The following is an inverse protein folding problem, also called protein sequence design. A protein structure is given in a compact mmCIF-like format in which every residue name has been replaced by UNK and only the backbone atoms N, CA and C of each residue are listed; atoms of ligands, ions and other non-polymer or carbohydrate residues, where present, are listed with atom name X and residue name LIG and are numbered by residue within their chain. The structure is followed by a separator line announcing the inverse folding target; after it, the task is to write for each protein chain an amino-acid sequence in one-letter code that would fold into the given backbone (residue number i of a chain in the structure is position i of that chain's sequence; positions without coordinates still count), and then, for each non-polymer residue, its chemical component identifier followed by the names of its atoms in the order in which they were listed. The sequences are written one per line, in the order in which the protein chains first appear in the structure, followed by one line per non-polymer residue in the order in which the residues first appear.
data_IF_884041609462
#
_entry.id   IF_884041609462
#
_cell.length_a   1.000
_cell.length_b   1.000
_cell.length_c   1.000
_cell.angle_alpha   90.00
_cell.angle_beta   90.00
_cell.angle_gamma   90.00
#
_symmetry.space_group_name_H-M   'P 1'
#
loop_
_entity.id
_entity.type
_entity.pdbx_description
1 polymer ?
#
# COMPACT_ATOMS: atom_id res chain seq x y z
N UNK A 1 0.64 -11.57 -24.82
CA UNK A 1 1.58 -10.66 -24.38
C UNK A 1 0.70 -9.45 -23.74
N UNK A 2 1.37 -9.94 -22.31
CA UNK A 2 0.76 -9.26 -21.20
C UNK A 2 0.89 -7.90 -21.75
N UNK A 3 0.29 -6.98 -21.43
CA UNK A 3 0.57 -5.38 -21.61
C UNK A 3 0.69 -5.01 -20.21
N UNK A 4 1.94 -4.73 -20.23
CA UNK A 4 2.61 -4.15 -19.17
C UNK A 4 1.91 -2.90 -18.81
N UNK A 5 1.18 -2.40 -17.77
CA UNK A 5 1.44 -1.00 -17.56
C UNK A 5 2.67 -0.14 -18.18
N UNK A 6 2.60 0.80 -18.58
CA UNK A 6 4.10 1.54 -18.58
C UNK A 6 4.30 2.03 -17.07
N UNK A 7 5.53 1.64 -17.28
CA UNK A 7 6.15 1.76 -15.57
C UNK A 7 6.54 3.31 -15.23
N UNK A 8 5.45 3.82 -13.67
CA UNK A 8 5.69 4.96 -13.34
C UNK A 8 7.02 5.97 -13.90
N UNK A 9 8.16 5.67 -13.79
CA UNK A 9 9.35 5.71 -14.29
C UNK A 9 9.75 6.91 -15.37
N UNK A 10 8.99 5.48 -16.51
CA UNK A 10 9.10 6.39 -17.79
C UNK A 10 7.79 7.92 -18.21
N UNK A 11 7.20 8.04 -16.96
CA UNK A 11 5.94 9.00 -17.68
C UNK A 11 6.46 10.35 -17.75
N UNK A 12 6.40 11.11 -18.87
CA UNK A 12 6.30 11.96 -19.57
C UNK A 12 5.73 13.23 -18.40
N UNK A 13 6.34 14.31 -18.43
CA UNK A 13 5.71 15.40 -17.78
C UNK A 13 3.97 15.45 -17.52
N UNK A 14 3.39 15.49 -19.19
CA UNK A 14 2.52 15.56 -19.79
C UNK A 14 1.41 14.18 -18.74
N UNK A 15 1.86 12.74 -18.58
CA UNK A 15 1.20 12.16 -17.92
C UNK A 15 1.23 12.21 -16.76
N UNK A 16 2.29 13.17 -15.78
CA UNK A 16 2.34 13.81 -14.29
C UNK A 16 1.06 14.45 -14.12
N UNK A 17 1.40 15.42 -15.11
CA UNK A 17 0.14 16.44 -14.78
C UNK A 17 -1.24 15.74 -15.05
N UNK A 18 -1.31 15.01 -15.99
CA UNK A 18 -2.99 14.43 -16.15
C UNK A 18 -2.77 13.39 -15.04
N UNK A 19 -2.43 13.31 -14.11
CA UNK A 19 -2.44 12.34 -13.05
C UNK A 19 -3.15 13.40 -12.00
N UNK A 20 -2.14 14.52 -11.56
CA UNK A 20 -1.82 15.39 -10.43
C UNK A 20 -3.23 16.49 -10.74
N UNK A 21 -4.03 16.25 -12.25
CA UNK A 21 -5.40 16.86 -12.34
C UNK A 21 -6.66 16.15 -11.29
N UNK A 22 -6.40 14.52 -11.01
CA UNK A 22 -6.92 13.48 -10.56
C UNK A 22 -7.09 13.74 -8.82
N UNK A 23 -6.13 14.59 -8.21
CA UNK A 23 -5.98 14.20 -7.16
C UNK A 23 -6.78 15.33 -6.16
N UNK A 24 -6.97 15.63 -4.95
CA UNK A 24 -7.83 16.60 -4.24
C UNK A 24 -7.52 18.37 -4.90
N UNK A 25 -8.80 18.80 -4.52
CA UNK A 25 -9.05 20.15 -5.49
C UNK A 25 -8.00 21.02 -4.55
N UNK A 26 -7.66 20.66 -3.71
CA UNK A 26 -6.60 22.07 -2.82
C UNK A 26 -5.37 21.73 -3.15
N UNK A 27 -4.94 20.54 -4.31
CA UNK A 27 -3.40 20.16 -4.87
C UNK A 27 -3.52 21.17 -6.39
N UNK A 28 -4.62 21.11 -6.91
CA UNK A 28 -5.28 21.85 -8.08
C UNK A 28 -3.92 22.89 -8.59
N UNK A 29 -3.78 23.64 -7.46
CA UNK A 29 -3.00 25.03 -7.30
C UNK A 29 -1.82 24.77 -7.83
N UNK A 30 -1.32 23.36 -7.62
CA UNK A 30 0.48 23.53 -7.53
C UNK A 30 0.66 23.11 -9.06
N UNK A 31 -0.17 22.48 -9.55
CA UNK A 31 0.01 22.13 -11.16
C UNK A 31 0.76 22.99 -12.33
N UNK A 32 0.80 24.15 -11.98
CA UNK A 32 1.30 24.90 -12.55
C UNK A 32 2.96 24.78 -12.83
N UNK A 33 3.25 24.64 -11.26
CA UNK A 33 4.80 24.44 -10.93
C UNK A 33 5.19 23.36 -11.33
N UNK A 34 4.66 22.03 -11.27
CA UNK A 34 4.70 21.24 -11.93
C UNK A 34 5.34 20.60 -13.28
N UNK A 35 4.22 21.82 -13.90
CA UNK A 35 4.37 22.13 -15.61
C UNK A 35 5.88 22.74 -15.99
N UNK A 36 5.78 23.93 -15.15
CA UNK A 36 6.91 24.68 -15.84
C UNK A 36 8.30 24.15 -15.16
N UNK A 37 8.40 23.18 -14.10
CA UNK A 37 9.76 22.52 -13.70
C UNK A 37 9.83 21.01 -14.50
N UNK A 38 8.73 20.65 -15.32
CA UNK A 38 8.51 19.93 -16.46
C UNK A 38 8.94 18.23 -15.20
N UNK A 39 8.71 18.27 -14.31
CA UNK A 39 8.81 17.04 -13.22
C UNK A 39 8.05 15.76 -14.41
N UNK A 40 8.99 15.08 -14.45
CA UNK A 40 8.80 13.16 -14.94
C UNK A 40 8.17 12.83 -13.66
N UNK A 41 8.09 11.35 -14.52
CA UNK A 41 7.71 10.22 -13.42
C UNK A 41 8.50 9.74 -12.64
N UNK A 42 10.27 9.62 -12.87
CA UNK A 42 11.20 9.60 -12.52
C UNK A 42 11.32 9.99 -11.35
N UNK A 43 10.86 11.47 -11.15
CA UNK A 43 11.34 12.52 -10.52
C UNK A 43 10.22 12.29 -9.55
N UNK A 44 8.79 12.13 -10.07
CA UNK A 44 8.10 12.24 -9.05
C UNK A 44 7.63 10.94 -8.01
N UNK A 45 8.57 9.70 -8.40
CA UNK A 45 8.42 8.57 -7.64
C UNK A 45 9.29 8.73 -6.37
N UNK A 46 10.73 9.40 -6.36
CA UNK A 46 11.84 10.05 -5.47
C UNK A 46 11.13 11.65 -5.20
N UNK A 47 10.13 12.05 -4.97
CA UNK A 47 9.82 13.25 -4.08
C UNK A 47 9.62 13.30 -3.21
N UNK A 48 10.87 14.34 -2.53
CA UNK A 48 10.79 14.59 -1.74
C UNK A 48 10.39 15.69 -0.65
N UNK A 49 10.05 15.87 0.95
CA UNK A 49 9.26 16.83 1.38
C UNK A 49 9.88 18.64 1.29
N UNK A 50 11.71 18.36 0.92
CA UNK A 50 12.00 19.64 0.50
C UNK A 50 11.71 20.08 -1.22
N UNK A 51 11.79 18.73 -1.93
CA UNK A 51 11.49 19.51 -3.46
C UNK A 51 9.77 20.04 -3.63
N UNK A 52 8.97 19.46 -2.86
CA UNK A 52 7.81 19.69 -2.65
C UNK A 52 7.58 21.45 -2.53
N UNK A 53 8.97 21.63 -1.53
CA UNK A 53 8.53 22.96 -0.72
C UNK A 53 9.43 23.72 -1.76
N UNK A 54 10.22 23.62 -2.66
CA UNK A 54 10.76 23.94 -3.95
C UNK A 54 9.47 24.43 -5.14
N UNK A 55 9.03 23.39 -5.40
CA UNK A 55 7.72 23.33 -6.14
C UNK A 55 6.77 23.80 -5.69
N UNK A 56 6.69 24.95 -4.49
CA UNK A 56 6.25 25.64 -4.00
C UNK A 56 4.94 25.47 -3.48
N UNK A 57 4.62 23.76 -2.84
CA UNK A 57 4.04 23.01 -1.83
C UNK A 57 4.52 23.76 -0.60
N UNK A 58 4.11 24.48 0.56
CA UNK A 58 4.69 24.72 1.50
C UNK A 58 3.83 24.48 2.86
N UNK A 59 2.89 23.94 2.16
CA UNK A 59 2.05 23.71 3.37
C UNK A 59 1.78 22.09 3.73
N UNK A 60 2.42 21.85 4.66
CA UNK A 60 2.59 20.44 5.07
C UNK A 60 1.69 19.17 4.89
N UNK A 61 0.67 19.84 5.09
CA UNK A 61 -0.96 18.61 4.89
C UNK A 61 -1.06 18.73 4.17
N UNK A 62 -0.59 19.19 2.55
CA UNK A 62 -0.54 19.46 1.06
C UNK A 62 0.67 18.30 0.90
N UNK A 63 1.82 18.67 1.51
CA UNK A 63 2.85 17.61 0.75
C UNK A 63 2.37 16.37 1.31
N UNK A 64 2.03 16.40 2.45
CA UNK A 64 1.77 14.37 2.83
C UNK A 64 0.69 14.13 2.03
N UNK A 65 -0.37 14.96 1.60
CA UNK A 65 -1.09 13.89 0.33
C UNK A 65 -0.78 13.94 -1.11
N UNK A 66 0.20 14.71 -1.29
CA UNK A 66 1.00 14.32 -2.09
C UNK A 66 1.74 13.20 -2.09
N UNK A 67 2.72 13.44 -1.63
CA UNK A 67 3.42 11.52 -0.99
C UNK A 67 2.60 10.92 -0.75
N UNK A 68 1.38 10.63 0.02
CA UNK A 68 0.43 9.88 0.09
C UNK A 68 0.15 8.99 -1.01
N UNK A 69 0.05 9.80 -2.28
CA UNK A 69 -0.48 9.85 -3.57
C UNK A 69 0.53 9.11 -4.30
N UNK A 70 2.04 9.67 -4.10
CA UNK A 70 3.13 8.86 -4.63
C UNK A 70 3.07 7.35 -4.38
N UNK A 71 3.45 7.25 -2.74
CA UNK A 71 3.51 6.35 -2.53
C UNK A 71 2.49 5.23 -2.78
N UNK A 72 1.05 5.06 -2.97
CA UNK A 72 0.21 4.58 -3.78
C UNK A 72 0.44 3.68 -5.25
N UNK A 73 1.24 5.39 -5.61
CA UNK A 73 1.90 4.43 -7.01
C UNK A 73 2.80 4.30 -6.99
N UNK A 74 3.96 4.16 -6.44
CA UNK A 74 5.07 3.14 -6.22
C UNK A 74 4.38 1.44 -5.62
N UNK A 75 3.26 1.61 -4.84
CA UNK A 75 3.29 0.03 -4.52
C UNK A 75 2.80 -0.43 -6.08
N UNK A 76 1.81 0.39 -6.79
CA UNK A 76 1.27 0.13 -8.22
C UNK A 76 2.38 -0.60 -8.99
N UNK A 77 3.38 0.47 -9.22
CA UNK A 77 4.38 0.25 -10.15
C UNK A 77 5.56 -0.89 -9.51
N UNK A 78 5.76 -1.25 -8.65
CA UNK A 78 6.11 -2.55 -8.05
C UNK A 78 5.39 -3.69 -7.47
N UNK A 79 4.35 -3.07 -7.21
CA UNK A 79 3.93 -4.32 -5.99
C UNK A 79 2.67 -5.61 -6.73
N UNK A 80 2.14 -4.93 -8.11
CA UNK A 80 1.07 -5.97 -8.67
C UNK A 80 0.73 -6.99 -8.98
N UNK A 81 2.37 -7.14 -9.91
CA UNK A 81 2.49 -8.67 -10.28
C UNK A 81 3.50 -9.61 -9.89
N UNK A 82 3.86 -8.88 -8.32
CA UNK A 82 5.70 -9.45 -7.74
C UNK A 82 5.00 -9.94 -6.53
N UNK A 83 3.97 -9.47 -5.76
CA UNK A 83 3.37 -9.58 -4.78
C UNK A 83 2.46 -10.65 -4.55
N UNK A 84 2.61 -11.64 -3.31
CA UNK A 84 1.30 -12.55 -3.25
C UNK A 84 1.67 -12.58 -1.72
N UNK A 85 0.45 -13.40 -0.82
CA UNK A 85 0.43 -13.27 0.50
C UNK A 85 1.61 -13.97 0.72
N UNK A 86 2.13 -15.22 0.03
CA UNK A 86 3.41 -15.58 0.42
C UNK A 86 4.49 -14.99 0.66
N UNK A 87 5.11 -14.20 -0.22
CA UNK A 87 6.30 -13.26 -0.44
C UNK A 87 6.21 -12.08 0.83
N UNK A 88 4.75 -12.03 1.13
CA UNK A 88 4.09 -10.73 2.16
C UNK A 88 4.50 -11.21 3.42
N UNK A 89 4.31 -12.02 3.70
CA UNK A 89 4.18 -13.17 4.86
C UNK A 89 5.83 -13.36 5.23
N UNK A 90 6.64 -13.98 4.06
CA UNK A 90 7.80 -14.00 4.28
C UNK A 90 8.46 -12.90 4.84
N UNK A 91 8.52 -11.73 4.11
CA UNK A 91 8.84 -10.25 4.55
C UNK A 91 8.75 -9.92 5.95
N UNK A 92 7.01 -9.85 6.09
CA UNK A 92 7.09 -9.67 7.31
C UNK A 92 7.67 -10.54 8.66
N UNK A 93 7.38 -12.01 8.42
CA UNK A 93 8.68 -12.73 8.98
C UNK A 93 10.08 -12.54 9.56
N UNK A 94 10.64 -12.06 8.20
CA UNK A 94 11.98 -11.91 8.13
C UNK A 94 12.35 -10.30 8.91
N UNK A 95 11.32 -9.38 8.50
CA UNK A 95 10.98 -8.23 9.69
C UNK A 95 11.23 -8.35 11.06
N UNK A 96 10.34 -9.22 11.15
CA UNK A 96 9.91 -9.57 13.19
C UNK A 96 11.49 -10.35 13.76
N UNK A 97 11.99 -11.57 12.77
CA UNK A 97 13.21 -11.54 13.00
C UNK A 97 14.38 -10.97 13.08
N UNK A 98 14.65 -10.51 12.24
CA UNK A 98 15.96 -8.91 12.10
C UNK A 98 15.32 -8.54 13.66
N UNK A 99 14.64 -8.31 13.93
CA UNK A 99 14.17 -6.96 15.04
C UNK A 99 14.22 -7.82 16.30
N UNK A 100 14.22 -8.94 16.43
CA UNK A 100 14.42 -10.32 17.56
C UNK A 100 15.70 -10.44 17.51
N UNK A 101 16.41 -10.80 16.38
CA UNK A 101 18.21 -10.50 16.75
C UNK A 101 18.93 -9.45 17.14
N UNK A 102 17.98 -8.12 16.43
CA UNK A 102 18.62 -6.65 17.13
C UNK A 102 18.61 -6.94 18.67
N UNK A 103 17.43 -6.86 19.03
CA UNK A 103 17.26 -6.85 20.51
C UNK A 103 18.19 -7.99 21.06
N UNK A 104 18.03 -9.19 20.70
CA UNK A 104 19.33 -10.47 21.55
C UNK A 104 20.60 -9.97 21.14
N UNK A 105 21.58 -9.59 20.63
CA UNK A 105 22.64 -9.12 19.88
C UNK A 105 22.44 -7.94 20.94
N UNK A 106 22.06 -6.86 21.16
CA UNK A 106 22.11 -5.63 22.20
C UNK A 106 22.33 -6.41 23.78
N UNK A 107 21.49 -7.43 23.41
CA UNK A 107 21.29 -8.04 25.29
C UNK A 107 23.16 -8.39 26.41
N UNK A 108 23.41 -9.29 24.46
CA UNK A 108 24.50 -10.00 24.49
C UNK A 108 25.61 -8.92 25.01
N UNK A 109 25.85 -7.69 24.43
CA UNK A 109 26.51 -6.63 24.33
C UNK A 109 27.05 -6.34 26.04
N UNK A 110 28.47 -6.01 26.02
CA UNK A 110 28.77 -5.51 27.40
C UNK A 110 28.74 -4.85 27.93
N UNK A 111 27.56 -3.53 27.11
CA UNK A 111 27.89 -1.99 27.91
C UNK A 111 26.12 -1.88 27.28
N UNK A 112 25.31 -3.26 27.68
CA UNK A 112 23.89 -2.94 27.87
C UNK A 112 23.70 -2.08 28.83
N UNK A 113 22.95 -0.74 28.69
CA UNK A 113 22.36 -0.33 29.70
C UNK A 113 21.02 -0.58 29.87
N UNK A 114 20.08 -1.29 29.43
CA UNK A 114 18.30 -0.77 28.88
C UNK A 114 17.51 -1.09 29.91
N UNK A 115 18.35 -1.66 31.34
CA UNK A 115 17.12 -1.56 32.88
C UNK A 115 17.75 -0.38 33.18
N UNK A 116 18.33 0.91 32.92
CA UNK A 116 18.65 2.05 33.43
C UNK A 116 17.94 3.12 32.17
N UNK A 117 17.86 2.54 31.08
CA UNK A 117 17.88 3.36 30.39
C UNK A 117 16.28 3.66 29.78
N UNK A 118 15.56 4.89 29.80
CA UNK A 118 14.09 4.85 28.68
C UNK A 118 14.03 5.15 27.33
N UNK A 119 15.30 5.90 26.87
CA UNK A 119 15.36 5.89 25.59
C UNK A 119 15.51 5.59 24.23
N UNK A 120 14.87 4.81 23.78
CA UNK A 120 15.05 4.04 22.46
C UNK A 120 16.08 4.03 22.02
N UNK A 121 17.02 3.59 21.16
CA UNK A 121 17.84 3.96 20.02
C UNK A 121 17.04 3.89 18.36
N UNK A 122 17.69 4.96 17.76
CA UNK A 122 16.75 5.65 16.47
C UNK A 122 17.02 4.19 15.67
N UNK A 123 17.86 3.24 15.58
CA UNK A 123 18.08 2.25 15.03
C UNK A 123 16.86 1.21 14.63
N UNK A 124 16.24 1.27 16.27
CA UNK A 124 15.47 0.02 16.77
C UNK A 124 14.67 0.48 16.34
N UNK A 125 13.59 2.11 16.28
CA UNK A 125 12.88 2.60 16.10
C UNK A 125 12.57 2.30 14.91
N UNK A 126 13.48 2.54 13.81
CA UNK A 126 13.64 2.11 12.34
C UNK A 126 13.13 0.61 12.04
N UNK A 127 13.46 0.03 12.92
CA UNK A 127 13.35 -1.51 12.39
C UNK A 127 11.64 -1.91 12.94
N UNK A 128 11.01 -0.87 13.98
CA UNK A 128 9.57 -1.26 14.17
C UNK A 128 8.75 -0.81 13.43
N UNK A 129 9.26 0.76 12.83
CA UNK A 129 8.84 1.02 11.79
C UNK A 129 8.75 0.41 10.40
N UNK A 130 9.62 -0.51 10.31
CA UNK A 130 10.23 -1.52 8.80
C UNK A 130 8.65 -2.54 9.01
N UNK A 131 9.15 -3.31 10.44
CA UNK A 131 7.95 -4.06 11.02
C UNK A 131 6.62 -3.81 10.67
N UNK A 132 6.42 -2.47 11.45
CA UNK A 132 4.99 -2.37 10.95
C UNK A 132 4.15 -2.08 9.65
N UNK A 133 5.26 -1.24 8.59
CA UNK A 133 5.41 -1.57 7.29
C UNK A 133 5.15 -2.41 6.56
N UNK A 134 5.60 -3.47 6.29
CA UNK A 134 5.98 -5.36 6.24
C UNK A 134 4.25 -5.85 6.69
N UNK A 135 3.80 -5.07 7.83
CA UNK A 135 2.60 -6.02 8.13
C UNK A 135 1.36 -5.42 7.62
N UNK A 136 2.10 -3.71 7.27
CA UNK A 136 0.61 -2.62 6.78
C UNK A 136 0.68 -3.34 4.72
N UNK A 137 1.85 -3.88 4.62
CA UNK A 137 1.55 -4.59 2.59
C UNK A 137 0.53 -5.78 3.13
N UNK A 138 0.92 -6.49 4.03
CA UNK A 138 0.26 -8.12 3.91
C UNK A 138 -1.05 -7.23 4.44
N UNK A 139 -1.58 -6.52 4.86
CA UNK A 139 -3.33 -6.13 5.69
C UNK A 139 -3.69 -5.33 4.41
N UNK A 140 -2.86 -4.94 3.78
CA UNK A 140 -3.30 -4.39 2.33
C UNK A 140 -3.76 -5.48 1.14
N UNK A 141 -3.07 -6.24 1.44
CA UNK A 141 -3.48 -7.53 0.29
C UNK A 141 -4.69 -8.15 1.12
N UNK A 142 -4.25 -8.72 2.31
CA UNK A 142 -5.64 -9.70 3.11
C UNK A 142 -6.82 -8.43 2.61
N UNK A 143 -7.10 -7.26 2.91
CA UNK A 143 -8.08 -6.97 2.06
C UNK A 143 -8.88 -6.60 1.05
N UNK A 144 -8.19 -7.70 -0.13
CA UNK A 144 -8.36 -7.65 -1.56
C UNK A 144 -9.36 -8.90 -1.77
N UNK A 145 -9.84 -8.52 -2.82
CA UNK A 145 -10.45 -10.29 -3.25
C UNK A 145 -9.59 -11.14 -3.80
N UNK A 146 -10.13 -12.39 -3.06
CA UNK A 146 -11.23 -13.37 -2.21
C UNK A 146 -11.22 -13.45 -0.74
N UNK A 147 -9.40 -12.59 -0.33
CA UNK A 147 -8.93 -13.05 1.13
C UNK A 147 -10.58 -12.30 1.81
N UNK A 148 -10.71 -10.79 1.66
CA UNK A 148 -11.77 -10.17 3.05
C UNK A 148 -12.94 -10.83 2.97
N UNK A 149 -13.73 -11.93 1.85
CA UNK A 149 -14.67 -12.92 1.94
C UNK A 149 -14.41 -14.03 2.78
N UNK A 150 -12.90 -14.30 3.25
CA UNK A 150 -12.73 -15.64 4.19
C UNK A 150 -12.34 -15.49 5.18
N UNK A 151 -13.00 -16.12 6.52
CA UNK A 151 -13.61 -15.68 7.40
C UNK A 151 -12.02 -16.16 8.32
N UNK A 152 -11.00 -17.29 8.04
CA UNK A 152 -9.84 -17.15 8.33
C UNK A 152 -9.11 -16.34 8.70
N UNK A 153 -9.03 -15.70 6.93
CA UNK A 153 -7.88 -14.31 6.64
C UNK A 153 -8.74 -12.95 7.17
N UNK A 154 -10.02 -13.10 7.57
CA UNK A 154 -10.40 -12.10 8.55
C UNK A 154 -9.67 -12.25 10.22
N UNK A 155 -9.90 -13.15 10.50
CA UNK A 155 -9.58 -13.30 11.99
C UNK A 155 -7.79 -12.91 12.38
N UNK A 156 -7.27 -13.32 11.17
CA UNK A 156 -5.18 -13.30 11.09
C UNK A 156 -5.29 -11.89 10.55
N UNK A 157 -6.10 -11.08 10.00
CA UNK A 157 -6.13 -9.56 9.79
C UNK A 157 -6.04 -8.83 11.28
N UNK A 158 -7.42 -9.17 11.68
CA UNK A 158 -7.41 -8.24 13.22
C UNK A 158 -6.41 -8.97 14.00
N UNK A 159 -5.78 -9.64 14.22
CA UNK A 159 -5.00 -10.10 15.30
C UNK A 159 -3.74 -9.30 14.77
N UNK A 160 -3.04 -9.42 13.37
CA UNK A 160 -2.35 -8.49 13.22
C UNK A 160 -2.25 -6.74 12.96
N UNK A 161 -3.53 -6.67 12.67
CA UNK A 161 -4.12 -5.12 13.15
C UNK A 161 -3.72 -4.90 15.09
N UNK A 162 -4.00 -5.71 15.85
CA UNK A 162 -4.02 -5.56 16.92
C UNK A 162 -2.63 -5.66 17.84
N UNK A 163 -1.93 -6.74 16.76
CA UNK A 163 -0.18 -6.26 17.32
C UNK A 163 0.34 -5.30 16.58
N UNK A 164 -0.15 -4.63 15.81
CA UNK A 164 0.91 -3.21 15.03
C UNK A 164 0.28 -2.04 15.98
N UNK A 165 -0.93 -2.08 16.26
CA UNK A 165 -1.37 -1.37 17.30
C UNK A 165 -0.61 -1.23 18.80
N UNK A 166 -0.18 -2.40 19.24
CA UNK A 166 0.30 -2.82 20.43
C UNK A 166 1.84 -2.46 20.41
N UNK A 167 2.75 -2.82 19.46
CA UNK A 167 3.64 -1.92 19.02
C UNK A 167 3.76 -0.78 19.01
N UNK A 168 2.82 0.09 18.66
CA UNK A 168 3.04 1.60 18.51
C UNK A 168 2.62 2.08 19.67
N UNK A 169 1.67 1.02 20.97
CA UNK A 169 1.74 1.77 22.04
C UNK A 169 2.85 1.66 22.78
N UNK A 170 3.67 0.52 22.44
CA UNK A 170 4.51 -0.38 23.37
C UNK A 170 5.69 0.79 23.06
N UNK A 171 5.86 1.42 22.44
CA UNK A 171 7.75 2.24 21.61
C UNK A 171 6.40 3.93 22.50
N UNK A 172 5.61 4.32 22.45
CA UNK A 172 5.12 5.09 23.56
C UNK A 172 4.89 5.35 24.93
N UNK A 173 4.97 3.96 25.41
CA UNK A 173 5.01 4.24 26.96
C UNK A 173 6.33 4.19 27.39
N UNK A 174 6.10 5.08 28.61
CA UNK A 174 7.29 5.71 29.49
C UNK A 174 7.89 4.59 30.71
N UNK A 175 8.48 3.62 29.71
CA UNK A 175 9.42 2.27 30.94
C UNK A 175 10.93 1.78 30.53
N UNK A 176 11.43 0.85 31.11
CA UNK A 176 13.07 0.75 30.46
C UNK A 176 12.72 0.45 29.14
N UNK A 177 13.77 0.44 28.69
CA UNK A 177 14.27 -0.17 27.28
C UNK A 177 14.23 -1.95 27.60
N UNK A 178 14.69 -2.14 28.37
CA UNK A 178 14.36 -3.78 28.55
C UNK A 178 13.14 -4.24 28.70
N UNK A 179 12.11 -3.41 29.28
CA UNK A 179 10.93 -3.89 29.34
C UNK A 179 10.03 -3.46 27.74
N UNK A 180 9.61 -2.81 27.46
CA UNK A 180 9.71 -2.02 26.01
C UNK A 180 10.12 -3.49 25.55
N UNK A 181 11.97 -3.99 25.33
CA UNK A 181 12.69 -4.76 24.13
C UNK A 181 11.45 -6.34 24.35
N UNK A 182 10.89 -6.72 26.02
CA UNK A 182 10.29 -7.76 26.58
C UNK A 182 9.33 -8.05 26.05
N UNK A 183 8.22 -6.51 25.59
CA UNK A 183 6.68 -6.63 25.13
C UNK A 183 7.32 -6.71 23.53
N UNK A 184 8.10 -6.12 23.34
CA UNK A 184 7.74 -6.05 21.72
C UNK A 184 8.53 -7.81 21.00
N UNK A 185 9.51 -8.49 21.83
CA UNK A 185 9.78 -9.27 21.23
C UNK A 185 8.72 -10.78 21.46
N UNK A 186 7.62 -10.39 22.39
CA UNK A 186 6.48 -11.05 22.67
C UNK A 186 5.60 -11.08 21.47
N UNK A 187 5.45 -9.62 20.64
CA UNK A 187 4.52 -8.77 19.60
C UNK A 187 5.44 -10.27 18.22
N UNK A 188 6.45 -9.73 18.26
CA UNK A 188 7.69 -10.27 17.55
C UNK A 188 7.15 -11.62 16.89
N UNK A 189 7.44 -12.64 18.20
CA UNK A 189 7.05 -14.42 17.96
C UNK A 189 5.79 -14.33 17.59
N UNK A 190 4.61 -13.78 18.08
CA UNK A 190 3.08 -13.67 17.71
C UNK A 190 3.13 -13.58 16.44
N UNK A 191 3.22 -12.57 15.94
CA UNK A 191 3.60 -12.51 14.49
C UNK A 191 3.85 -12.95 13.51
N UNK A 192 5.30 -13.65 14.03
CA UNK A 192 5.72 -14.81 13.16
C UNK A 192 5.26 -16.15 13.06
N UNK A 193 4.61 -16.29 14.37
CA UNK A 193 3.58 -17.54 13.98
C UNK A 193 2.29 -17.82 13.24
N UNK A 194 2.08 -16.20 12.94
CA UNK A 194 1.08 -15.27 12.26
C UNK A 194 1.60 -15.88 10.51
N UNK A 195 2.48 -15.37 10.48
CA UNK A 195 3.20 -15.33 9.40
C UNK A 195 3.43 -16.98 8.56
N UNK A 196 3.57 -17.93 9.65
CA UNK A 196 4.07 -19.20 9.54
C UNK A 196 2.84 -20.08 9.15
N UNK A 197 1.68 -19.59 9.97
CA UNK A 197 0.72 -20.19 9.50
C UNK A 197 -0.20 -20.09 8.21
N UNK A 198 -0.07 -18.95 7.64
CA UNK A 198 -0.38 -18.17 6.55
C UNK A 198 0.50 -18.86 5.47
N UNK A 199 1.82 -18.77 5.31
CA UNK A 199 2.27 -19.79 4.92
C UNK A 199 2.48 -21.46 4.61
N UNK A 200 1.72 -21.81 5.82
CA UNK A 200 1.33 -23.16 5.51
C UNK A 200 0.25 -23.46 5.15
N UNK A 201 -0.92 -22.13 4.87
CA UNK A 201 -1.62 -22.43 4.16
C UNK A 201 -1.30 -22.94 2.39
N UNK A 202 -0.14 -23.29 1.74
CA UNK A 202 0.39 -22.91 0.90
C UNK A 202 -0.12 -24.45 -0.08
N UNK A 203 -0.79 -24.69 -0.05
CA UNK A 203 -1.68 -25.92 -0.79
C UNK A 203 -2.72 -25.11 -1.04
N UNK A 204 -3.14 -24.12 -0.77
CA UNK A 204 -4.25 -23.10 -1.58
C UNK A 204 -3.81 -22.39 -2.76
N UNK A 205 -3.96 -22.05 -3.45
CA UNK A 205 -3.64 -21.87 -4.83
C UNK A 205 -3.87 -20.84 -4.84
N UNK A 206 -4.55 -19.81 -4.11
CA UNK A 206 -5.08 -18.49 -3.72
C UNK A 206 -3.37 -17.80 -3.06
N UNK A 207 -2.88 -17.99 -2.01
CA UNK A 207 -2.13 -17.86 -1.32
C UNK A 207 -1.07 -17.51 -2.51
N UNK A 208 -0.89 -18.70 -3.39
CA UNK A 208 0.72 -18.20 -4.16
C UNK A 208 0.44 -17.40 -5.42
N UNK A 209 -1.17 -17.07 -5.63
CA UNK A 209 -0.99 -16.08 -6.71
C UNK A 209 -0.88 -14.81 -6.79
N UNK A 210 -0.15 -14.36 -7.54
CA UNK A 210 -0.42 -12.47 -7.87
C UNK A 210 -1.42 -11.89 -8.42
N UNK A 211 -1.41 -11.16 -8.25
CA UNK A 211 -2.67 -10.07 -9.29
C UNK A 211 -2.50 -10.50 -10.20
N UNK A 212 -3.43 -10.08 -10.99
CA UNK A 212 -3.38 -10.60 -12.71
C UNK A 212 -3.72 -9.09 -13.19
N UNK A 213 -3.04 -8.25 -14.14
CA UNK A 213 -3.90 -7.19 -15.07
C UNK A 213 -3.83 -7.61 -16.00
N UNK A 214 -5.54 -7.02 -16.33
CA UNK A 214 -6.13 -7.30 -17.14
C UNK A 214 -6.45 -6.38 -18.15
N UNK A 215 -6.62 -5.88 -19.70
CA UNK A 215 -6.62 -4.59 -20.12
C UNK A 215 -8.09 -5.43 -20.97
N UNK A 216 -8.85 -4.53 -20.39
CA UNK A 216 -10.60 -4.97 -21.10
C UNK A 216 -11.07 -3.58 -22.19
N UNK A 217 -11.67 -3.99 -23.07
CA UNK A 217 -12.16 -3.05 -24.41
C UNK A 217 -13.33 -3.22 -24.17
N UNK A 218 -14.18 -2.17 -23.74
CA UNK A 218 -15.72 -1.80 -23.60
C UNK A 218 -16.25 -1.21 -25.22
N UNK A 219 -17.06 -1.78 -25.63
CA UNK A 219 -17.20 -1.15 -27.08
C UNK A 219 -18.91 -1.19 -27.10
N UNK A 220 -19.09 -0.32 -27.98
CA UNK A 220 -20.47 0.22 -28.61
C UNK A 220 -21.11 0.63 -27.11
N UNK A 221 -20.19 1.30 -26.30
CA UNK A 221 -21.04 2.42 -25.28
C UNK A 221 -21.86 3.67 -25.81
N UNK A 222 -23.64 3.50 -25.53
CA UNK A 222 -24.17 4.34 -25.99
C UNK A 222 -24.13 5.55 -24.65
N UNK A 223 -24.31 6.53 -25.02
CA UNK A 223 -23.40 7.88 -24.20
C UNK A 223 -24.75 8.07 -23.30
N UNK A 224 -25.96 7.57 -23.19
CA UNK A 224 -27.11 7.52 -22.17
C UNK A 224 -27.54 6.15 -21.46
N UNK A 225 -26.10 4.97 -21.97
CA UNK A 225 -26.50 3.79 -20.69
C UNK A 225 -25.28 3.91 -19.86
N UNK A 226 -23.96 4.26 -20.11
CA UNK A 226 -23.28 4.31 -19.18
C UNK A 226 -22.05 3.08 -19.36
N UNK A 227 -21.20 2.66 -18.33
CA UNK A 227 -20.68 1.50 -18.92
C UNK A 227 -21.52 0.38 -18.23
N UNK A 228 -22.26 0.54 -17.19
CA UNK A 228 -22.97 -0.26 -15.91
C UNK A 228 -21.97 -0.73 -14.99
N UNK A 229 -21.10 -0.18 -14.51
CA UNK A 229 -19.88 -0.78 -13.67
C UNK A 229 -20.39 0.13 -12.39
N UNK A 230 -20.91 -0.79 -11.42
CA UNK A 230 -20.83 -0.39 -9.91
C UNK A 230 -19.33 0.49 -9.17
N UNK A 231 -18.84 1.29 -9.00
CA UNK A 231 -17.68 1.26 -8.32
C UNK A 231 -17.46 2.51 -7.04
N UNK A 232 -17.26 1.07 -6.08
CA UNK A 232 -16.77 2.34 -4.96
C UNK A 232 -15.29 2.45 -4.60
N UNK A 233 -15.42 3.24 -4.23
CA UNK A 233 -13.52 4.08 -3.91
C UNK A 233 -13.18 4.27 -2.49
N UNK A 234 -12.02 3.41 -2.19
CA UNK A 234 -12.09 3.52 -1.03
C UNK A 234 -11.15 4.81 -0.25
N UNK A 235 -10.72 5.01 1.14
CA UNK A 235 -9.89 5.95 1.45
C UNK A 235 -8.74 6.03 1.15
N UNK A 236 -7.93 4.80 0.95
CA UNK A 236 -7.02 4.25 0.52
C UNK A 236 -6.66 4.86 -1.03
N UNK A 237 -7.12 5.53 -1.77
CA UNK A 237 -7.19 5.65 -3.42
C UNK A 237 -7.25 4.39 -3.94
N UNK A 238 -8.09 3.58 -4.14
CA UNK A 238 -8.82 2.22 -4.67
C UNK A 238 -9.57 2.10 -5.36
N UNK A 239 -10.03 1.66 -6.21
CA UNK A 239 -11.62 2.05 -6.89
C UNK A 239 -11.64 0.81 -7.47
N UNK A 240 -12.53 0.10 -6.54
CA UNK A 240 -13.13 -1.63 -6.52
C UNK A 240 -14.68 -1.38 -7.07
N UNK A 241 -14.41 -2.53 -8.61
CA UNK A 241 -15.90 -2.83 -8.68
C UNK A 241 -16.95 -3.68 -8.04
N UNK A 242 -17.88 -3.14 -7.40
CA UNK A 242 -18.47 -3.87 -6.56
C UNK A 242 -19.88 -4.68 -7.04
N UNK A 243 -19.99 -4.39 -8.18
CA UNK A 243 -20.84 -5.15 -9.26
C UNK A 243 -20.88 -4.90 -10.79
N UNK A 244 -21.85 -5.16 -11.76
CA UNK A 244 -22.14 -4.96 -13.03
C UNK A 244 -23.66 -4.90 -12.85
N UNK A 245 -24.14 -4.19 -14.23
CA UNK A 245 -25.80 -4.21 -14.40
C UNK A 245 -25.73 -5.07 -14.99
N UNK A 246 -26.92 -5.95 -15.58
CA UNK A 246 -27.21 -6.95 -16.30
C UNK A 246 -27.15 -6.63 -17.85
N UNK A 247 -26.75 -7.17 -18.75
CA UNK A 247 -26.43 -6.64 -20.12
C UNK A 247 -25.80 -5.20 -20.76
N UNK A 248 -25.66 -4.78 -19.72
CA UNK A 248 -24.60 -3.56 -19.72
C UNK A 248 -23.30 -4.07 -20.41
N UNK A 249 -22.60 -3.32 -20.93
CA UNK A 249 -21.46 -3.28 -21.83
C UNK A 249 -20.30 -4.20 -20.52
N UNK A 250 -20.07 -3.88 -19.79
CA UNK A 250 -19.36 -4.46 -18.42
C UNK A 250 -19.73 -5.56 -17.98
N UNK A 251 -20.94 -6.03 -18.23
CA UNK A 251 -21.41 -7.36 -17.93
C UNK A 251 -21.44 -8.15 -19.10
N UNK A 252 -21.50 -7.88 -20.20
CA UNK A 252 -21.58 -8.57 -21.89
C UNK A 252 -19.97 -9.13 -21.93
N UNK A 253 -19.23 -8.41 -21.53
CA UNK A 253 -17.61 -8.79 -21.69
C UNK A 253 -17.53 -10.06 -20.68
N UNK A 254 -17.96 -10.38 -19.94
CA UNK A 254 -17.66 -11.64 -18.77
C UNK A 254 -16.10 -11.41 -18.18
N UNK A 255 -15.62 -10.32 -18.39
CA UNK A 255 -14.28 -9.90 -18.15
C UNK A 255 -14.17 -9.60 -16.87
N UNK A 256 -14.91 -8.59 -16.26
CA UNK A 256 -15.23 -7.87 -15.29
C UNK A 256 -15.45 -8.24 -14.02
N UNK A 257 -15.30 -8.72 -12.99
CA UNK A 257 -15.84 -9.39 -11.68
C UNK A 257 -15.74 -8.05 -10.68
N UNK A 258 -17.14 -8.52 -9.64
CA UNK A 258 -16.48 -7.73 -8.02
C UNK A 258 -15.77 -8.30 -7.48
N UNK A 259 -14.77 -7.12 -7.01
CA UNK A 259 -13.64 -7.42 -6.75
C UNK A 259 -12.29 -7.07 -7.12
N UNK A 260 -12.88 -7.12 -8.63
CA UNK A 260 -11.55 -6.26 -9.61
C UNK A 260 -11.21 -4.86 -8.96
N UNK A 261 -9.84 -4.66 -9.37
CA UNK A 261 -9.83 -3.13 -9.09
C UNK A 261 -9.34 -2.21 -10.24
N UNK A 262 -10.07 -1.58 -10.30
CA UNK A 262 -9.75 -0.49 -11.96
C UNK A 262 -8.34 0.51 -11.57
N UNK A 263 -7.60 -0.14 -12.34
CA UNK A 263 -5.86 0.73 -12.20
C UNK A 263 -5.67 2.05 -13.24
N UNK A 264 -6.41 1.19 -14.62
CA UNK A 264 -6.52 2.56 -15.68
C UNK A 264 -7.29 2.65 -16.47
N UNK A 265 -8.05 3.89 -16.63
CA UNK A 265 -8.81 4.43 -17.38
C UNK A 265 -8.47 5.23 -18.53
N UNK A 266 -8.80 4.45 -20.30
CA UNK A 266 -8.07 4.86 -21.10
C UNK A 266 -6.76 5.58 -21.14
N UNK A 267 -5.98 4.43 -20.87
CA UNK A 267 -4.58 4.55 -20.63
C UNK A 267 -3.96 5.64 -19.35
N UNK A 268 -4.73 6.08 -18.57
CA UNK A 268 -4.19 6.90 -17.62
C UNK A 268 -4.52 6.39 -16.34
N UNK A 269 -3.40 6.29 -15.36
CA UNK A 269 -3.75 5.47 -14.28
C UNK A 269 -4.46 6.42 -13.20
N UNK A 270 -5.31 5.69 -12.41
CA UNK A 270 -6.35 6.07 -11.64
C UNK A 270 -6.79 6.18 -10.09
N UNK A 271 -5.15 5.12 -10.10
CA UNK A 271 -5.50 4.94 -8.17
C UNK A 271 -4.79 6.01 -7.84
N UNK A 272 -5.25 6.64 -6.75
CA UNK A 272 -5.08 7.88 -5.71
C UNK A 272 -5.75 9.07 -6.17
N UNK A 273 -6.75 8.96 -7.38
CA UNK A 273 -7.48 9.70 -7.44
C UNK A 273 -9.11 9.58 -7.44
N UNK A 274 -10.02 10.68 -7.08
CA UNK A 274 -11.44 10.67 -7.43
C UNK A 274 -11.77 10.47 -8.69
N UNK A 275 -12.44 9.21 -8.75
CA UNK A 275 -13.12 8.72 -10.11
C UNK A 275 -14.35 9.96 -11.20
N UNK A 276 -14.82 10.90 -10.10
CA UNK A 276 -15.55 11.80 -10.40
C UNK A 276 -15.03 12.63 -11.45
N UNK A 277 -13.55 12.58 -11.33
CA UNK A 277 -13.58 13.79 -12.50
C UNK A 277 -13.09 13.26 -13.58
N UNK A 278 -12.91 11.62 -14.09
CA UNK A 278 -12.69 11.11 -15.16
C UNK A 278 -14.09 11.70 -15.84
N UNK A 279 -13.57 12.57 -17.65
CA UNK A 279 -14.37 12.31 -18.69
C UNK A 279 -15.41 10.96 -18.96
#
# INVERSE_FOLDING_TARGET
MALVMEPISKWTPKQVLDWMKGLDDCLQQYIKNFEREKINGEQLLHITHQELEELGVTRIGHQELILEAVDLLCALNYGLETENLRTLSHKLNASAKNLQNFITGRRRGGHYDGRASRRLPNDFLTSVVDLIGAAKNLLAWLDRSPFVSVTEYSLLKNNIVQLCLELTTIVQQDCTVYETENKILHVCKTLSGICDHIISLSSDSLVSQSAHLEVVHLTNIMPSEGLGMYIKSTYDGLHVITGTTENSPADQCKKIHAGDEVIQVNHQTVVTIKLARFP
#
